data_IF_763809413251
#
_entry.id   IF_763809413251
#
_cell.length_a   1.000
_cell.length_b   1.000
_cell.length_c   1.000
_cell.angle_alpha   90.00
_cell.angle_beta   90.00
_cell.angle_gamma   90.00
#
_symmetry.space_group_name_H-M   'P 1'
#
loop_
_entity.id
_entity.type
_entity.pdbx_description
1 polymer ?
#
# COMPACT_ATOMS: atom_id res chain seq x y z
N UNK A 1 19.47 1.48 -8.77
CA UNK A 1 18.61 2.75 -8.96
C UNK A 1 17.69 2.73 -10.30
N UNK A 2 18.25 2.67 -11.48
CA UNK A 2 17.55 2.40 -12.65
C UNK A 2 16.35 1.15 -12.54
N UNK A 3 16.79 0.22 -12.06
CA UNK A 3 15.58 -1.16 -11.74
C UNK A 3 14.93 -0.55 -11.25
N UNK A 4 14.96 0.46 -10.05
CA UNK A 4 13.69 0.87 -9.08
C UNK A 4 13.31 2.02 -10.04
N UNK A 5 13.72 2.91 -10.92
CA UNK A 5 13.31 3.49 -11.48
C UNK A 5 12.44 2.86 -12.63
N UNK A 6 12.98 2.03 -13.36
CA UNK A 6 12.06 1.45 -14.55
C UNK A 6 10.67 0.49 -13.79
N UNK A 7 10.83 -0.18 -12.69
CA UNK A 7 9.81 -0.34 -11.89
C UNK A 7 8.71 0.39 -11.40
N UNK A 8 9.20 1.74 -11.07
CA UNK A 8 8.00 2.82 -10.71
C UNK A 8 7.32 3.07 -12.14
N UNK A 9 7.91 3.27 -13.22
CA UNK A 9 7.35 3.60 -14.43
C UNK A 9 6.25 2.53 -14.90
N UNK A 10 7.02 0.89 -14.59
CA UNK A 10 5.69 -0.03 -14.99
C UNK A 10 4.58 -0.31 -14.56
N UNK A 11 4.83 -0.03 -12.32
CA UNK A 11 3.43 0.36 -12.10
C UNK A 11 2.98 1.40 -12.29
N UNK A 12 3.98 2.76 -13.01
CA UNK A 12 2.65 3.57 -13.70
C UNK A 12 1.54 3.46 -14.56
N UNK A 13 2.48 2.36 -15.61
CA UNK A 13 1.59 1.94 -16.78
C UNK A 13 0.39 0.90 -16.04
N UNK A 14 0.45 0.22 -15.74
CA UNK A 14 -0.14 -0.65 -15.25
C UNK A 14 -0.94 -0.19 -14.44
N UNK A 15 -0.63 0.77 -13.47
CA UNK A 15 -2.08 1.30 -12.64
C UNK A 15 -3.13 1.70 -13.25
N UNK A 16 -2.61 2.22 -14.45
CA UNK A 16 -3.89 2.55 -15.55
C UNK A 16 -5.01 1.96 -16.15
N UNK A 17 -4.48 0.62 -15.93
CA UNK A 17 -4.98 -0.87 -16.31
C UNK A 17 -6.37 -0.90 -15.48
N UNK A 18 -7.61 -0.65 -16.08
CA UNK A 18 -9.14 -0.47 -15.12
C UNK A 18 -8.56 -1.97 -14.63
N UNK A 19 -9.12 -2.41 -13.35
CA UNK A 19 -9.15 -3.47 -12.01
C UNK A 19 -10.68 -3.78 -13.10
N UNK A 20 -11.04 -4.85 -13.69
CA UNK A 20 -12.31 -5.14 -13.66
C UNK A 20 -12.54 -5.81 -12.46
N UNK A 21 -13.64 -5.10 -11.83
CA UNK A 21 -14.57 -6.28 -10.44
C UNK A 21 -15.21 -7.07 -10.99
N UNK A 22 -14.65 -8.26 -10.61
CA UNK A 22 -15.14 -9.68 -11.34
C UNK A 22 -16.48 -9.48 -10.46
N UNK A 23 -17.66 -9.80 -11.18
CA UNK A 23 -19.11 -9.82 -10.78
C UNK A 23 -19.53 -11.66 -10.48
N UNK A 24 -18.23 -11.89 -10.47
CA UNK A 24 -18.75 -13.56 -10.07
C UNK A 24 -18.54 -13.76 -8.83
N UNK A 25 -19.60 -14.41 -8.26
CA UNK A 25 -20.29 -15.10 -6.95
C UNK A 25 -19.31 -14.65 -5.81
N UNK A 26 -19.36 -13.92 -5.13
CA UNK A 26 -18.69 -13.29 -4.22
C UNK A 26 -18.84 -14.05 -3.06
N UNK A 27 -18.36 -15.51 -3.09
CA UNK A 27 -18.18 -16.65 -1.96
C UNK A 27 -18.03 -15.65 -0.85
N UNK A 28 -19.31 -15.92 0.09
CA UNK A 28 -18.94 -15.32 1.73
C UNK A 28 -18.13 -16.19 2.35
N UNK A 29 -17.11 -15.68 2.33
CA UNK A 29 -15.84 -16.04 3.30
C UNK A 29 -16.31 -17.20 4.53
N UNK A 30 -15.69 -17.46 4.51
CA UNK A 30 -16.07 -19.40 5.09
C UNK A 30 -15.38 -19.21 6.93
N UNK A 31 -14.53 -18.43 7.18
CA UNK A 31 -14.37 -17.58 8.56
C UNK A 31 -14.61 -16.31 8.82
N UNK A 32 -15.63 -15.51 7.66
CA UNK A 32 -15.79 -14.26 8.15
C UNK A 32 -14.99 -13.43 7.26
N UNK A 33 -15.33 -12.14 7.32
CA UNK A 33 -14.67 -10.85 6.84
C UNK A 33 -13.20 -10.44 7.70
N UNK A 34 -13.70 -10.25 9.15
CA UNK A 34 -12.16 -10.22 9.81
C UNK A 34 -11.37 -11.57 9.41
N UNK A 35 -11.59 -12.75 9.68
CA UNK A 35 -10.75 -13.67 10.06
C UNK A 35 -9.80 -14.00 8.92
N UNK A 36 -10.84 -13.65 7.61
CA UNK A 36 -10.09 -13.57 6.39
C UNK A 36 -9.25 -12.64 5.93
N UNK A 37 -9.69 -11.58 6.21
CA UNK A 37 -8.77 -10.34 6.10
C UNK A 37 -7.78 -10.30 6.54
N UNK A 38 -7.86 -10.38 7.88
CA UNK A 38 -6.32 -10.61 9.10
C UNK A 38 -5.25 -11.47 8.22
N UNK A 39 -6.12 -12.97 8.15
CA UNK A 39 -4.41 -13.88 7.72
C UNK A 39 -4.41 -13.18 6.29
N UNK A 40 -5.50 -12.55 5.31
CA UNK A 40 -5.05 -12.56 4.43
C UNK A 40 -3.69 -11.26 4.14
N UNK A 41 -4.15 -9.96 4.76
CA UNK A 41 -3.15 -8.97 5.46
C UNK A 41 -2.01 -9.33 5.88
N UNK A 42 -1.89 -10.12 7.00
CA UNK A 42 -0.67 -10.65 7.36
C UNK A 42 0.15 -11.50 6.92
N UNK A 43 -0.38 -12.24 5.94
CA UNK A 43 0.29 -12.87 5.06
C UNK A 43 0.96 -12.29 3.79
N UNK A 44 0.31 -11.12 3.46
CA UNK A 44 0.89 -9.86 2.42
C UNK A 44 1.91 -9.43 3.07
N UNK A 45 1.50 -8.88 4.01
CA UNK A 45 2.30 -7.98 4.71
C UNK A 45 3.94 -8.61 5.76
N UNK A 46 3.85 -9.58 5.38
CA UNK A 46 5.31 -10.74 6.13
C UNK A 46 6.44 -10.17 5.20
N UNK A 47 7.07 -9.64 5.70
CA UNK A 47 8.68 -9.47 4.58
C UNK A 47 8.64 -8.23 3.89
N UNK A 48 7.67 -7.12 4.01
CA UNK A 48 7.44 -6.04 3.52
C UNK A 48 8.77 -4.85 3.82
N UNK A 49 9.14 -4.45 3.06
CA UNK A 49 10.31 -2.97 3.13
C UNK A 49 9.60 -2.20 4.95
N UNK A 50 8.49 -1.79 4.91
CA UNK A 50 7.68 -1.69 5.99
C UNK A 50 8.61 -2.06 7.23
N UNK A 51 8.27 -3.84 7.20
CA UNK A 51 9.08 -4.35 8.51
C UNK A 51 10.96 -4.38 8.45
N UNK A 52 11.06 -4.35 7.17
CA UNK A 52 12.98 -3.75 7.76
C UNK A 52 12.85 -2.66 8.34
N UNK A 53 12.48 -1.40 7.92
CA UNK A 53 12.37 -0.14 8.27
C UNK A 53 12.34 -0.49 9.62
N UNK A 54 11.51 -0.84 9.97
CA UNK A 54 10.93 -1.06 11.68
C UNK A 54 11.68 -1.83 12.10
N UNK A 55 12.27 -2.55 11.47
CA UNK A 55 13.75 -3.18 12.42
C UNK A 55 14.70 -2.56 12.32
N UNK A 56 15.14 -1.64 11.10
CA UNK A 56 16.13 -0.72 11.47
C UNK A 56 16.25 0.15 12.14
N UNK A 57 14.85 0.96 12.74
CA UNK A 57 14.76 2.18 13.55
C UNK A 57 14.63 1.28 14.98
N UNK A 58 14.28 0.12 15.06
CA UNK A 58 13.95 -0.54 16.56
C UNK A 58 15.78 -0.74 16.89
N UNK A 59 16.55 -1.27 15.69
CA UNK A 59 17.90 -1.32 16.18
C UNK A 59 19.17 0.30 16.04
N UNK A 60 18.16 0.82 15.58
CA UNK A 60 18.64 2.57 15.88
C UNK A 60 18.29 3.51 17.28
N UNK A 61 17.41 2.63 17.82
CA UNK A 61 16.83 3.80 18.86
C UNK A 61 17.19 2.53 20.18
N UNK A 62 17.79 1.64 20.17
CA UNK A 62 17.26 0.83 21.21
C UNK A 62 16.05 0.53 22.08
N UNK A 63 14.80 1.22 21.49
CA UNK A 63 13.66 1.42 22.46
C UNK A 63 12.33 0.55 21.10
N UNK A 64 12.51 -1.04 21.04
CA UNK A 64 11.49 -1.62 20.36
C UNK A 64 10.26 -1.05 20.94
N UNK A 65 9.94 -1.05 22.13
CA UNK A 65 8.30 -1.16 22.72
C UNK A 65 7.90 0.68 21.62
N UNK A 66 8.97 1.60 22.37
CA UNK A 66 8.50 2.53 21.48
C UNK A 66 8.54 2.40 19.81
N UNK A 67 9.30 2.43 19.19
CA UNK A 67 9.42 1.75 17.71
C UNK A 67 7.94 1.08 17.34
N UNK A 68 7.62 0.00 17.68
CA UNK A 68 6.58 -0.93 17.48
C UNK A 68 5.48 -0.12 18.15
N UNK A 69 4.80 0.38 19.15
CA UNK A 69 4.03 1.65 19.22
C UNK A 69 3.76 2.34 18.36
N UNK A 70 4.58 2.94 17.85
CA UNK A 70 4.49 3.90 16.84
C UNK A 70 4.64 3.43 15.50
N UNK A 71 5.04 2.29 14.61
CA UNK A 71 4.20 1.73 13.97
C UNK A 71 2.84 1.36 13.76
N UNK A 72 2.59 0.73 14.88
CA UNK A 72 1.28 0.20 14.89
C UNK A 72 0.43 1.39 14.96
N UNK A 73 0.36 2.63 15.78
CA UNK A 73 -0.02 3.84 15.69
C UNK A 73 -0.49 4.47 14.42
N UNK A 74 0.76 4.39 13.69
CA UNK A 74 0.99 4.89 12.32
C UNK A 74 -0.07 4.31 11.31
N UNK A 75 0.35 2.92 11.02
CA UNK A 75 -0.74 2.02 10.19
C UNK A 75 -1.65 2.14 10.98
N UNK A 76 -2.47 2.12 11.94
CA UNK A 76 -3.71 2.34 12.58
C UNK A 76 -4.67 3.69 12.00
N UNK A 77 -3.92 4.67 12.11
CA UNK A 77 -4.42 5.98 11.88
C UNK A 77 -4.28 5.98 10.22
N UNK A 78 -3.45 5.26 9.36
CA UNK A 78 -3.82 5.14 8.03
C UNK A 78 -5.11 4.45 7.87
N UNK A 79 -5.48 3.30 8.14
CA UNK A 79 -6.26 2.50 8.01
C UNK A 79 -7.75 2.39 8.54
N UNK A 80 -7.25 2.79 9.68
CA UNK A 80 -8.95 2.91 10.40
C UNK A 80 -9.82 4.05 10.17
N UNK A 81 -9.20 4.94 9.37
CA UNK A 81 -10.09 6.10 8.82
C UNK A 81 -11.11 5.58 7.78
N UNK A 82 -9.86 4.75 6.85
CA UNK A 82 -10.72 4.25 5.35
C UNK A 82 -11.45 3.11 5.96
N UNK A 83 -11.24 2.42 7.31
CA UNK A 83 -12.60 1.08 7.60
C UNK A 83 -13.63 2.09 7.86
N UNK A 84 -13.48 3.00 9.12
CA UNK A 84 -14.63 3.73 9.66
C UNK A 84 -15.56 4.04 8.24
N UNK A 85 -14.79 4.84 7.79
CA UNK A 85 -15.45 5.68 6.53
C UNK A 85 -16.03 4.98 5.68
N UNK A 86 -15.52 3.92 5.39
CA UNK A 86 -15.35 3.08 4.22
C UNK A 86 -16.71 3.42 2.93
N UNK A 87 -17.79 2.90 3.39
CA UNK A 87 -19.36 2.83 2.67
C UNK A 87 -19.58 4.04 2.43
N UNK A 88 -19.14 5.55 3.38
CA UNK A 88 -19.53 6.73 2.75
C UNK A 88 -18.69 7.36 1.64
N UNK A 89 -16.85 7.28 2.24
CA UNK A 89 -16.12 7.47 1.05
C UNK A 89 -16.12 7.06 0.08
N UNK A 90 -16.47 5.47 -0.54
CA UNK A 90 -16.24 4.67 -1.33
C UNK A 90 -17.48 5.23 -2.17
N UNK A 91 -18.54 5.61 -1.72
CA UNK A 91 -19.45 6.31 -2.82
C UNK A 91 -19.27 7.56 -3.32
N UNK A 92 -18.63 8.41 -3.07
CA UNK A 92 -17.89 9.34 -3.43
C UNK A 92 -16.54 9.62 -4.39
N UNK A 93 -15.98 8.59 -3.76
CA UNK A 93 -14.36 8.61 -4.50
C UNK A 93 -14.76 7.96 -6.35
N UNK A 94 -14.16 9.19 -7.12
CA UNK A 94 -14.38 8.63 -8.17
C UNK A 94 -12.69 7.88 -8.72
N UNK A 95 -13.18 6.43 -8.77
CA UNK A 95 -11.99 5.94 -8.62
C UNK A 95 -10.81 5.95 -9.86
N UNK A 96 -11.55 6.46 -10.65
CA UNK A 96 -10.35 7.02 -12.36
C UNK A 96 -9.80 8.40 -11.72
N UNK A 97 -9.95 9.25 -11.07
CA UNK A 97 -9.10 10.08 -10.51
C UNK A 97 -8.17 9.46 -9.44
N UNK A 98 -8.46 8.40 -8.65
CA UNK A 98 -7.19 7.68 -7.90
C UNK A 98 -6.60 7.29 -8.34
N UNK A 99 -6.58 6.60 -9.57
CA UNK A 99 -5.61 5.52 -10.39
C UNK A 99 -5.00 6.73 -11.49
N UNK A 100 -5.65 7.71 -11.95
CA UNK A 100 -5.03 8.75 -12.95
C UNK A 100 -3.77 9.44 -11.70
N UNK A 101 -4.38 9.93 -10.46
CA UNK A 101 -3.24 10.76 -9.97
C UNK A 101 -2.52 9.18 -9.10
N UNK A 102 -2.53 8.60 -8.76
CA UNK A 102 -1.47 7.13 -8.61
C UNK A 102 -0.36 6.79 -9.71
N UNK A 103 -1.01 6.77 -10.96
CA UNK A 103 -0.35 6.84 -12.07
C UNK A 103 1.00 7.87 -12.12
N UNK A 104 0.30 9.03 -12.24
CA UNK A 104 1.10 10.09 -12.12
C UNK A 104 2.07 10.46 -11.17
N UNK A 105 2.00 9.97 -9.72
CA UNK A 105 3.15 9.54 -8.88
C UNK A 105 3.83 8.52 -8.88
N UNK A 106 3.34 7.54 -9.60
CA UNK A 106 4.46 6.47 -9.70
C UNK A 106 5.45 6.91 -11.02
N UNK A 107 4.92 7.75 -11.81
CA UNK A 107 5.62 8.03 -12.99
C UNK A 107 6.29 9.14 -12.87
N UNK A 108 6.08 10.33 -11.91
CA UNK A 108 7.39 10.99 -10.97
C UNK A 108 8.62 10.71 -10.64
N UNK A 109 7.93 9.67 -9.53
CA UNK A 109 8.78 9.04 -8.68
C UNK A 109 9.48 8.04 -9.41
N UNK A 110 9.67 7.92 -10.86
CA UNK A 110 10.47 6.91 -11.29
C UNK A 110 10.88 7.62 -12.47
N UNK A 111 10.55 7.99 -12.84
CA UNK A 111 11.33 9.55 -13.62
C UNK A 111 12.72 10.68 -13.25
N UNK A 112 12.18 10.51 -11.80
CA UNK A 112 13.13 11.05 -10.69
C UNK A 112 14.29 10.24 -10.54
N UNK A 113 13.88 9.23 -10.18
CA UNK A 113 14.82 8.02 -9.48
C UNK A 113 15.62 7.11 -10.48
N UNK A 114 14.97 7.52 -11.76
CA UNK A 114 15.97 6.77 -13.26
C UNK A 114 17.27 8.09 -13.83
N UNK A 115 16.77 9.41 -13.45
CA UNK A 115 17.79 11.08 -13.73
C UNK A 115 18.54 10.71 -12.66
N UNK A 116 18.31 10.30 -11.55
CA UNK A 116 19.46 10.53 -10.52
C UNK A 116 20.25 9.30 -10.24
N UNK A 117 19.49 8.43 -11.77
CA UNK A 117 20.72 7.36 -11.84
C UNK A 117 21.26 7.11 -12.99
N UNK A 118 21.32 8.18 -13.92
CA UNK A 118 22.15 8.15 -14.86
C UNK A 118 22.48 9.53 -15.23
N UNK A 119 22.22 10.69 -14.07
CA UNK A 119 23.53 11.89 -13.81
C UNK A 119 24.00 11.36 -12.59
#
# INVERSE_FOLDING_TARGET
RAAIGLSFIAMAAWTLIPDKLDEGDQKTPRYGAFLTTLVVFFLVEMGDKTQIATVALGARFDDVIAVTAGKTLGMMLANAPVVLLGNRLLAKINFDWVRRVAAALFLGLGLWTLWDALL
#
